data_IF_738366676709
#
_entry.id   IF_738366676709
#
_cell.length_a   1.000
_cell.length_b   1.000
_cell.length_c   1.000
_cell.angle_alpha   90.00
_cell.angle_beta   90.00
_cell.angle_gamma   90.00
#
_symmetry.space_group_name_H-M   'P 1'
#
loop_
_entity.id
_entity.type
_entity.pdbx_description
1 polymer ?
#
# COMPACT_ATOMS: atom_id res chain seq x y z
N UNK A 1 -14.52 5.95 10.24
CA UNK A 1 -14.39 5.02 9.05
C UNK A 1 -12.66 4.80 8.69
N UNK A 2 -12.08 3.76 9.07
CA UNK A 2 -10.47 3.72 8.50
C UNK A 2 -9.98 3.40 7.49
N UNK A 3 -9.69 4.37 6.53
CA UNK A 3 -8.15 3.95 5.57
C UNK A 3 -7.41 3.91 5.68
N UNK A 4 -6.87 2.73 4.96
CA UNK A 4 -5.25 2.78 4.88
C UNK A 4 -5.22 2.21 3.21
N UNK A 5 -3.86 2.96 3.22
CA UNK A 5 -3.61 2.77 1.96
C UNK A 5 -2.41 1.58 1.34
N UNK A 6 -3.22 -0.02 1.02
CA UNK A 6 -1.77 -0.65 0.32
C UNK A 6 -0.57 -0.30 -0.48
N UNK A 7 0.47 -0.15 -0.01
CA UNK A 7 1.66 -0.08 -1.42
C UNK A 7 2.11 -1.01 -1.89
N UNK A 8 2.40 -2.06 -2.61
CA UNK A 8 2.66 -3.27 -3.04
C UNK A 8 3.86 -3.34 -4.12
N UNK A 9 4.55 -3.99 -4.33
CA UNK A 9 5.41 -4.46 -5.31
C UNK A 9 4.20 -5.30 -5.73
N UNK A 10 4.83 -5.48 -7.38
CA UNK A 10 4.00 -5.95 -8.87
C UNK A 10 4.59 -7.20 -9.15
N UNK A 11 6.21 -6.88 -8.96
CA UNK A 11 6.75 -8.18 -9.38
C UNK A 11 7.16 -9.60 -8.77
N UNK A 12 6.44 -9.58 -7.40
CA UNK A 12 6.86 -10.37 -6.43
C UNK A 12 5.21 -11.01 -6.41
N UNK A 13 3.91 -10.61 -7.66
CA UNK A 13 2.64 -10.83 -6.50
C UNK A 13 1.85 -11.06 -8.08
N UNK A 14 0.91 -12.47 -8.42
CA UNK A 14 0.44 -12.34 -9.48
C UNK A 14 -1.12 -11.10 -9.20
N UNK A 15 -1.39 -10.59 -10.01
CA UNK A 15 -2.00 -9.34 -10.57
C UNK A 15 -3.56 -10.28 -10.84
N UNK A 16 -3.33 -10.93 -11.35
CA UNK A 16 -4.79 -11.97 -12.05
C UNK A 16 -5.53 -11.97 -10.18
N UNK A 17 -4.82 -12.78 -9.35
CA UNK A 17 -5.30 -12.97 -8.34
C UNK A 17 -5.54 -12.54 -7.11
N UNK A 18 -4.98 -10.97 -7.17
CA UNK A 18 -4.68 -10.13 -6.57
C UNK A 18 -5.84 -10.14 -5.07
N UNK A 19 -5.78 -11.16 -3.82
CA UNK A 19 -6.33 -11.03 -2.77
C UNK A 19 -5.54 -9.92 -1.99
N UNK A 20 -5.60 -9.31 -1.29
CA UNK A 20 -5.02 -8.28 -0.50
C UNK A 20 -5.02 -9.02 0.88
N UNK A 21 -6.23 -9.29 1.50
CA UNK A 21 -6.56 -10.02 2.44
C UNK A 21 -6.11 -10.93 2.76
N UNK A 22 -6.04 -11.84 1.55
CA UNK A 22 -5.43 -13.49 1.68
C UNK A 22 -3.94 -13.26 1.79
N UNK A 23 -3.04 -12.24 1.12
CA UNK A 23 -1.61 -12.31 1.44
C UNK A 23 -1.44 -11.53 2.20
N UNK A 24 -1.93 -10.85 3.31
CA UNK A 24 -1.47 -9.93 4.46
C UNK A 24 -1.96 -10.66 5.65
N UNK A 25 -3.41 -11.70 5.34
CA UNK A 25 -3.02 -12.41 6.16
C UNK A 25 -2.69 -13.55 6.89
N UNK A 26 -1.89 -13.77 8.31
CA UNK A 26 -1.19 -14.78 8.63
C UNK A 26 -2.19 -15.76 9.53
N UNK A 27 -2.74 -16.07 10.01
CA UNK A 27 -4.13 -17.01 10.60
C UNK A 27 -3.83 -17.78 9.37
N UNK A 28 -5.28 -18.70 10.09
CA UNK A 28 -5.80 -19.91 9.17
C UNK A 28 -6.16 -19.94 8.02
N UNK A 29 -6.81 -18.59 7.62
CA UNK A 29 -7.50 -18.50 7.14
C UNK A 29 -6.60 -17.54 5.60
N UNK A 30 -5.07 -17.26 6.04
CA UNK A 30 -4.63 -16.71 4.73
C UNK A 30 -3.14 -17.26 4.27
N UNK A 31 -2.72 -16.39 3.15
CA UNK A 31 -2.22 -17.87 2.18
C UNK A 31 -0.86 -18.13 2.51
N UNK A 32 -0.38 -19.30 3.20
CA UNK A 32 0.68 -19.67 3.80
C UNK A 32 1.84 -20.23 3.07
N UNK A 33 1.71 -19.62 1.48
CA UNK A 33 2.89 -20.33 0.34
C UNK A 33 3.97 -19.12 0.86
N UNK A 34 5.59 -19.54 0.15
CA UNK A 34 6.44 -19.16 0.46
C UNK A 34 6.07 -17.85 -0.29
N UNK A 35 5.58 -17.33 -1.51
CA UNK A 35 5.49 -15.77 -2.28
C UNK A 35 4.53 -15.15 -1.30
N UNK A 36 3.44 -15.32 -0.57
CA UNK A 36 2.58 -14.82 0.35
C UNK A 36 3.74 -14.65 1.62
N UNK A 37 4.51 -15.07 2.52
CA UNK A 37 5.52 -14.57 2.95
C UNK A 37 6.38 -13.37 2.93
N UNK A 38 7.05 -13.63 1.59
CA UNK A 38 8.04 -12.72 0.93
C UNK A 38 7.18 -11.21 0.54
N UNK A 39 6.31 -11.25 0.18
CA UNK A 39 4.89 -10.56 -0.31
C UNK A 39 4.70 -9.58 1.25
N UNK A 40 4.47 -10.23 2.44
CA UNK A 40 4.47 -9.31 3.73
C UNK A 40 5.80 -8.99 4.29
N UNK A 41 6.67 -9.37 4.20
CA UNK A 41 8.03 -9.10 4.57
C UNK A 41 8.72 -7.84 3.69
N UNK A 42 8.52 -8.02 2.50
CA UNK A 42 9.34 -7.20 1.72
C UNK A 42 8.67 -6.52 0.56
N UNK A 43 7.50 -6.51 0.25
CA UNK A 43 6.77 -6.65 -0.93
C UNK A 43 5.30 -5.58 -0.76
N UNK A 44 5.44 -5.05 0.53
CA UNK A 44 3.89 -4.79 1.04
C UNK A 44 4.46 -3.26 2.07
N UNK A 45 4.14 -2.04 2.22
CA UNK A 45 3.99 -1.61 3.06
C UNK A 45 2.44 -1.11 3.44
N UNK A 46 1.92 -1.06 4.58
CA UNK A 46 0.40 -0.40 5.12
C UNK A 46 0.63 0.74 5.22
N UNK A 47 0.17 1.93 5.47
CA UNK A 47 0.02 2.74 5.67
C UNK A 47 -1.24 3.62 6.40
N UNK A 48 -1.68 4.04 7.24
CA UNK A 48 -2.99 4.54 7.93
C UNK A 48 -2.52 5.92 6.79
N UNK A 49 -4.02 6.75 6.19
CA UNK A 49 -3.66 7.97 6.27
C UNK A 49 -4.44 9.01 7.38
N UNK A 50 -3.69 9.64 7.86
CA UNK A 50 -4.38 10.87 8.38
C UNK A 50 -5.50 11.79 8.39
N UNK A 51 -5.40 11.84 6.55
CA UNK A 51 -6.33 12.76 5.95
C UNK A 51 -6.41 12.17 4.65
N UNK A 52 -7.95 12.39 4.22
CA UNK A 52 -8.78 11.46 3.07
C UNK A 52 -9.37 12.46 2.67
N UNK A 53 -9.31 13.00 1.37
CA UNK A 53 -10.52 13.44 0.43
C UNK A 53 -10.87 12.79 -0.55
N UNK A 54 -12.00 11.81 -0.16
CA UNK A 54 -12.55 11.51 -1.41
C UNK A 54 -13.07 11.84 -2.31
N UNK A 55 -13.40 13.46 -2.40
CA UNK A 55 -13.80 13.47 -3.84
C UNK A 55 -12.76 14.01 -5.03
N UNK A 56 -11.34 13.76 -4.51
CA UNK A 56 -10.35 13.54 -5.22
C UNK A 56 -9.32 12.70 -5.09
N UNK A 57 -10.25 11.77 -4.19
CA UNK A 57 -9.00 10.39 -4.45
C UNK A 57 -7.67 10.78 -3.19
N UNK A 58 -7.40 11.55 -2.61
CA UNK A 58 -6.10 12.14 -1.82
C UNK A 58 -6.41 11.96 -0.70
N UNK A 59 -5.01 11.16 -0.60
CA UNK A 59 -5.01 10.45 0.54
C UNK A 59 -3.09 11.05 1.24
N UNK A 60 -3.09 11.68 2.47
CA UNK A 60 -2.08 12.39 3.15
C UNK A 60 -1.42 11.36 4.59
N UNK A 61 -0.27 10.64 4.45
CA UNK A 61 0.20 9.92 5.63
C UNK A 61 1.45 10.58 5.56
N UNK A 62 2.34 9.74 6.55
CA UNK A 62 3.61 10.03 6.68
C UNK A 62 4.60 8.50 6.39
N UNK A 63 5.56 8.49 5.96
CA UNK A 63 6.63 7.60 5.25
C UNK A 63 7.66 8.09 5.37
N UNK A 64 8.67 7.31 5.78
CA UNK A 64 10.04 7.69 5.32
C UNK A 64 10.72 7.99 4.20
N UNK A 65 11.86 8.83 4.26
CA UNK A 65 11.79 9.69 3.05
C UNK A 65 12.74 8.77 2.47
N UNK A 66 13.36 7.99 2.44
CA UNK A 66 14.18 6.52 2.10
C UNK A 66 13.17 5.59 1.15
N UNK A 67 12.12 5.46 1.93
CA UNK A 67 11.12 4.39 1.59
C UNK A 67 10.62 5.26 0.49
N UNK A 68 10.05 6.41 0.52
CA UNK A 68 9.17 6.85 -0.83
C UNK A 68 9.97 7.07 -2.03
N UNK A 69 11.21 7.62 -1.87
CA UNK A 69 12.17 7.45 -2.86
C UNK A 69 12.32 6.10 -3.79
N UNK A 70 12.71 4.20 -3.01
CA UNK A 70 12.23 3.62 -3.37
C UNK A 70 11.15 3.21 -4.16
N UNK A 71 9.55 3.33 -3.51
CA UNK A 71 8.86 3.61 -4.10
C UNK A 71 8.20 4.16 -5.11
N UNK A 72 8.89 5.32 -5.29
CA UNK A 72 8.64 6.16 -6.55
C UNK A 72 10.24 5.99 -7.71
N UNK A 73 10.75 4.92 -7.19
CA UNK A 73 12.48 5.05 -8.58
C UNK A 73 11.72 3.74 -9.36
N UNK A 74 10.35 3.08 -9.62
CA UNK A 74 10.39 2.27 -10.62
C UNK A 74 8.79 2.00 -10.34
N UNK A 75 8.34 1.62 -11.43
CA UNK A 75 6.98 1.48 -11.92
C UNK A 75 6.60 -0.06 -11.55
N UNK A 76 6.98 -0.04 -10.29
CA UNK A 76 6.49 -1.92 -10.00
C UNK A 76 5.90 -2.02 -8.75
N UNK A 77 6.11 -0.60 -8.41
CA UNK A 77 4.53 -0.06 -6.76
C UNK A 77 3.80 0.45 -7.51
N UNK A 78 2.77 -0.52 -6.90
CA UNK A 78 1.08 0.00 -7.03
C UNK A 78 0.76 0.66 -5.47
N UNK A 79 -0.12 1.63 -5.48
CA UNK A 79 -0.76 1.75 -4.70
C UNK A 79 -2.47 1.82 -4.49
N UNK A 80 -2.79 1.35 -3.57
CA UNK A 80 -4.70 1.86 -3.74
C UNK A 80 -4.78 2.08 -2.18
N UNK A 81 -6.13 2.77 -1.92
CA UNK A 81 -7.15 3.01 -1.11
C UNK A 81 -7.52 1.40 -0.59
N UNK A 82 -7.67 0.79 0.87
CA UNK A 82 -8.19 -0.02 1.00
C UNK A 82 -9.15 0.16 2.57
N UNK A 83 -10.40 -0.28 2.22
CA UNK A 83 -11.30 0.04 3.56
C UNK A 83 -10.60 -1.12 4.14
N UNK A 84 -10.82 -1.26 5.65
CA UNK A 84 -10.61 -2.04 6.39
C UNK A 84 -11.31 -2.69 7.42
N UNK A 85 -12.58 -2.34 6.95
CA UNK A 85 -13.89 -3.74 6.77
C UNK A 85 -14.31 -4.14 6.23
N UNK A 86 -14.06 -3.92 4.75
CA UNK A 86 -14.57 -4.72 3.82
C UNK A 86 -13.81 -5.01 3.39
N UNK A 87 -12.27 -4.55 3.19
CA UNK A 87 -10.66 -4.89 2.11
C UNK A 87 -11.40 -4.53 0.35
N UNK A 88 -12.23 -3.63 0.10
CA UNK A 88 -12.79 -3.05 -0.58
C UNK A 88 -11.07 -2.43 -1.08
N UNK A 89 -10.56 -2.61 -2.05
CA UNK A 89 -9.79 -1.88 -2.51
C UNK A 89 -9.96 -0.88 -4.01
N UNK A 90 -9.81 0.22 -3.84
CA UNK A 90 -9.90 1.39 -4.53
C UNK A 90 -9.18 0.85 -6.30
N UNK A 91 -9.41 1.96 -7.04
CA UNK A 91 -8.45 1.53 -8.51
C UNK A 91 -6.71 1.84 -7.77
N UNK A 92 -6.19 0.80 -8.26
CA UNK A 92 -4.60 0.55 -8.53
C UNK A 92 -4.24 2.17 -9.19
N UNK A 93 -3.08 2.35 -8.74
CA UNK A 93 -2.27 3.73 -9.73
C UNK A 93 -1.12 3.06 -8.84
N UNK A 94 0.17 3.95 -10.09
CA UNK A 94 1.42 3.37 -9.89
C UNK A 94 2.13 4.51 -8.93
N UNK A 95 2.77 4.06 -8.08
CA UNK A 95 3.20 4.92 -6.63
C UNK A 95 4.11 5.83 -7.53
N UNK A 96 4.97 5.71 -8.71
CA UNK A 96 5.52 6.86 -9.15
C UNK A 96 4.80 7.84 -9.63
N UNK A 97 3.89 7.94 -10.36
CA UNK A 97 3.16 8.66 -10.77
C UNK A 97 2.34 9.22 -9.79
N UNK A 98 2.15 8.94 -8.91
CA UNK A 98 0.85 9.33 -7.40
C UNK A 98 1.08 9.93 -6.31
N UNK A 99 2.45 9.51 -6.39
CA UNK A 99 3.05 9.77 -4.92
C UNK A 99 4.06 10.95 -4.56
N UNK A 100 3.96 11.55 -3.81
CA UNK A 100 4.40 13.10 -4.03
C UNK A 100 4.79 13.37 -2.31
N UNK A 101 6.40 13.92 -2.18
CA UNK A 101 6.22 14.56 -1.12
C UNK A 101 5.87 16.26 -0.80
N UNK A 102 5.15 15.93 -0.26
CA UNK A 102 4.21 17.17 0.69
C UNK A 102 4.83 18.20 1.78
N UNK A 103 6.01 17.63 2.11
CA UNK A 103 6.47 18.34 3.40
C UNK A 103 7.41 17.52 4.00
N UNK A 104 8.02 17.78 5.22
CA UNK A 104 9.11 16.93 6.34
C UNK A 104 8.45 17.06 7.67
N UNK A 105 8.29 16.13 8.34
CA UNK A 105 8.12 16.53 9.80
C UNK A 105 9.45 16.82 10.80
N UNK A 106 9.10 18.24 11.08
CA UNK A 106 10.01 19.16 12.07
C UNK A 106 9.19 18.51 13.49
N UNK A 107 10.42 18.04 14.45
CA UNK A 107 9.74 18.16 16.11
C UNK A 107 9.83 19.31 16.25
N UNK A 108 9.01 19.54 17.06
CA UNK A 108 9.08 21.11 18.06
C UNK A 108 9.93 20.46 19.24
#
# INVERSE_FOLDING_TARGET
>A
MHFVLAIFNTTEVDLRNFDLRELLSDDEAGNSSDSARKFRESSVHIVTAFRFLTATCTATFWMRQDVLDELTSTDSWQVCICRTDSWEVSSRVSASESMSRIGTWERE
#
